data_IF_814791732631
#
_entry.id   IF_814791732631
#
_cell.length_a   1.000
_cell.length_b   1.000
_cell.length_c   1.000
_cell.angle_alpha   90.00
_cell.angle_beta   90.00
_cell.angle_gamma   90.00
#
_symmetry.space_group_name_H-M   'P 1'
#
loop_
_entity.id
_entity.type
_entity.pdbx_description
1 polymer ?
#
# COMPACT_ATOMS: atom_id res chain seq x y z
N UNK A 1 5.74 10.26 -5.66
CA UNK A 1 5.87 8.52 -4.64
C UNK A 1 7.00 7.62 -5.63
N UNK A 2 7.60 7.29 -5.06
CA UNK A 2 8.73 6.28 -4.88
C UNK A 2 8.09 4.72 -6.08
N UNK A 3 8.32 4.25 -6.60
CA UNK A 3 8.63 3.06 -7.30
C UNK A 3 7.93 1.80 -6.24
N UNK A 4 8.02 1.58 -5.44
CA UNK A 4 7.44 0.43 -5.01
C UNK A 4 6.33 0.96 -4.26
N UNK A 5 6.02 2.43 -3.72
CA UNK A 5 5.00 2.75 -3.29
C UNK A 5 3.35 2.79 -3.98
N UNK A 6 3.99 3.00 -5.00
CA UNK A 6 3.72 2.81 -6.66
C UNK A 6 2.75 1.11 -6.91
N UNK A 7 4.14 0.54 -6.68
CA UNK A 7 3.63 -0.89 -7.01
C UNK A 7 2.58 -1.58 -6.10
N UNK A 8 2.85 -1.04 -4.53
CA UNK A 8 2.18 -1.74 -3.57
C UNK A 8 0.76 -1.10 -3.78
N UNK A 9 0.75 0.12 -4.20
CA UNK A 9 -0.59 1.17 -4.12
C UNK A 9 -1.75 0.25 -4.72
N UNK A 10 -0.76 0.35 -6.31
CA UNK A 10 -1.53 -0.68 -7.71
C UNK A 10 -1.77 -1.67 -6.96
N UNK A 11 -1.79 -2.31 -6.37
CA UNK A 11 -2.42 -3.73 -5.74
C UNK A 11 -3.32 -3.90 -4.97
N UNK A 12 -2.54 -2.68 -3.85
CA UNK A 12 -3.95 -2.50 -3.24
C UNK A 12 -5.20 -1.71 -3.49
N UNK A 13 -5.62 -1.24 -4.65
CA UNK A 13 -6.46 -0.46 -5.15
C UNK A 13 -7.13 -1.69 -6.50
N UNK A 14 -5.95 -2.44 -7.32
CA UNK A 14 -6.55 -3.38 -7.92
C UNK A 14 -7.47 -4.18 -6.36
N UNK A 15 -6.89 -4.32 -5.56
CA UNK A 15 -7.75 -5.26 -4.48
C UNK A 15 -9.02 -4.80 -4.00
N UNK A 16 -9.16 -3.36 -3.99
CA UNK A 16 -10.33 -3.00 -3.81
C UNK A 16 -11.64 -2.55 -4.77
N UNK A 17 -10.88 -2.64 -6.15
CA UNK A 17 -11.67 -2.85 -7.60
C UNK A 17 -12.59 -4.20 -7.29
N UNK A 18 -12.10 -5.13 -6.85
CA UNK A 18 -12.65 -6.39 -6.39
C UNK A 18 -13.46 -6.51 -5.17
N UNK A 19 -13.47 -5.66 -4.82
CA UNK A 19 -13.95 -6.04 -3.56
C UNK A 19 -13.40 -5.69 -2.41
N UNK A 20 -12.37 -5.96 -2.27
CA UNK A 20 -11.46 -6.60 -0.86
C UNK A 20 -11.75 -4.88 -0.34
N UNK A 21 -11.64 -5.53 0.95
CA UNK A 21 -12.23 -3.78 2.14
C UNK A 21 -10.67 -3.64 2.55
N UNK A 22 -9.61 -4.92 3.08
CA UNK A 22 -8.51 -4.76 3.64
C UNK A 22 -7.44 -5.60 2.56
N UNK A 23 -6.60 -4.89 2.39
CA UNK A 23 -5.31 -5.89 1.67
C UNK A 23 -4.51 -6.46 2.49
N UNK A 24 -3.57 -7.09 1.87
CA UNK A 24 -2.53 -7.68 2.97
C UNK A 24 -1.01 -8.30 2.35
N UNK A 25 -0.10 -6.89 1.88
CA UNK A 25 0.68 -6.87 1.41
C UNK A 25 2.17 -7.69 2.01
N UNK A 26 2.51 -8.45 1.57
CA UNK A 26 3.45 -9.66 2.33
C UNK A 26 4.74 -9.37 1.57
N UNK A 27 6.05 -9.01 2.18
CA UNK A 27 7.36 -8.63 1.77
C UNK A 27 8.16 -9.97 1.23
N UNK A 28 7.72 -10.88 1.09
CA UNK A 28 8.39 -12.25 0.77
C UNK A 28 9.70 -11.73 0.50
N UNK A 29 10.51 -11.42 1.37
CA UNK A 29 11.85 -11.14 1.58
C UNK A 29 12.48 -11.46 2.89
N UNK A 30 13.85 -11.98 3.17
CA UNK A 30 13.92 -12.01 4.50
C UNK A 30 14.88 -10.49 4.77
N UNK A 31 15.30 -10.21 3.43
CA UNK A 31 16.61 -9.01 3.74
C UNK A 31 15.89 -7.84 4.88
N UNK A 32 16.44 -7.53 6.11
CA UNK A 32 15.94 -6.06 6.75
C UNK A 32 16.23 -4.78 5.46
N UNK A 33 17.33 -4.80 5.36
CA UNK A 33 16.74 -3.53 4.58
C UNK A 33 16.14 -3.25 3.37
N UNK A 34 15.69 -4.74 2.58
CA UNK A 34 14.05 -4.67 1.85
C UNK A 34 13.20 -4.03 2.54
N UNK A 35 13.02 -4.99 3.87
CA UNK A 35 11.70 -4.69 4.68
C UNK A 35 11.57 -2.85 5.02
N UNK A 36 12.88 -2.75 5.33
CA UNK A 36 12.43 -1.44 5.85
C UNK A 36 12.01 -0.82 4.68
N UNK A 37 12.57 -0.50 3.43
CA UNK A 37 12.07 -0.26 1.82
C UNK A 37 10.86 -0.71 1.79
N UNK A 38 10.33 -1.44 2.24
CA UNK A 38 8.68 -1.08 1.89
C UNK A 38 7.91 -0.77 2.94
N UNK A 39 8.26 -0.56 4.42
CA UNK A 39 7.61 -0.57 5.16
C UNK A 39 8.14 1.32 5.02
N UNK A 40 8.78 2.24 4.51
CA UNK A 40 8.86 3.36 3.89
C UNK A 40 8.25 3.71 3.43
N UNK A 41 7.79 2.76 2.39
CA UNK A 41 6.60 3.28 1.23
C UNK A 41 5.47 3.07 2.00
N UNK A 42 5.37 2.31 2.74
CA UNK A 42 4.01 2.21 3.56
C UNK A 42 3.50 3.28 3.74
N UNK A 43 4.86 3.67 4.73
CA UNK A 43 4.15 5.15 5.90
C UNK A 43 4.26 6.28 4.66
N UNK A 44 5.05 6.29 3.57
CA UNK A 44 4.76 7.34 2.15
C UNK A 44 3.29 7.30 1.71
N UNK A 45 2.73 6.35 1.80
CA UNK A 45 1.57 6.40 1.13
C UNK A 45 -0.09 6.29 2.53
N UNK A 46 0.70 6.50 3.47
CA UNK A 46 -0.24 6.71 4.55
C UNK A 46 0.11 8.49 4.80
N UNK A 47 0.87 8.93 5.10
CA UNK A 47 1.20 10.18 5.05
C UNK A 47 0.78 11.19 4.09
N UNK A 48 0.96 10.57 2.63
CA UNK A 48 -0.02 11.22 1.73
C UNK A 48 -1.69 11.24 2.22
N UNK A 49 -2.17 10.69 2.87
CA UNK A 49 -3.54 10.27 3.36
C UNK A 49 -4.11 9.24 2.14
N UNK A 50 -3.35 8.31 1.46
CA UNK A 50 -4.12 7.28 0.05
C UNK A 50 -4.40 5.95 0.89
N UNK A 51 -3.88 5.63 2.11
CA UNK A 51 -4.14 4.17 2.87
C UNK A 51 -3.72 4.36 4.06
N UNK A 52 -4.70 3.48 4.73
CA UNK A 52 -4.73 4.03 6.38
C UNK A 52 -3.86 2.46 7.15
N UNK A 53 -3.30 2.17 7.65
CA UNK A 53 -2.03 1.00 8.05
C UNK A 53 -3.19 0.66 8.97
N UNK A 54 -3.38 -1.07 9.05
CA UNK A 54 -4.26 -1.24 9.87
C UNK A 54 -2.98 -2.44 10.98
N UNK A 55 -2.29 -2.52 10.18
CA UNK A 55 -1.02 -3.52 10.69
C UNK A 55 0.07 -3.03 10.10
N UNK A 56 1.14 -3.50 10.74
CA UNK A 56 2.52 -3.56 9.71
C UNK A 56 3.84 -4.26 11.15
N UNK A 57 4.48 -5.24 10.77
CA UNK A 57 4.77 -6.27 10.99
C UNK A 57 6.12 -6.21 10.10
N UNK A 58 7.58 -7.23 10.24
CA UNK A 58 8.24 -7.67 9.35
C UNK A 58 8.18 -8.63 8.55
N UNK A 59 7.66 -9.22 8.23
CA UNK A 59 6.66 -10.54 7.52
C UNK A 59 5.51 -9.67 6.24
N UNK A 60 4.35 -8.79 7.14
CA UNK A 60 3.41 -8.35 6.29
C UNK A 60 2.79 -6.51 6.83
N UNK A 61 2.17 -6.43 6.17
CA UNK A 61 1.38 -5.02 6.05
C UNK A 61 0.25 -5.15 5.77
N UNK A 62 -0.94 -4.91 6.57
CA UNK A 62 -2.14 -4.81 6.39
C UNK A 62 -2.54 -3.57 6.15
N UNK A 63 -3.31 -2.76 5.32
CA UNK A 63 -4.11 -1.61 4.73
C UNK A 63 -5.45 -1.59 4.43
N UNK A 64 -6.19 -0.79 4.27
CA UNK A 64 -7.30 -0.17 3.90
C UNK A 64 -7.09 1.27 2.94
N UNK A 65 -7.83 0.97 1.72
CA UNK A 65 -7.48 2.12 1.12
C UNK A 65 -9.04 3.19 1.42
N UNK A 66 -8.21 4.80 1.87
CA UNK A 66 -8.91 5.94 1.76
C UNK A 66 -9.72 6.35 0.98
N UNK A 67 -10.38 7.13 0.99
CA UNK A 67 -11.61 8.21 -0.42
C UNK A 67 -10.43 8.69 -0.81
N UNK A 68 -9.29 9.37 -0.63
CA UNK A 68 -8.52 10.31 -1.40
C UNK A 68 -7.87 9.00 -2.09
N UNK A 69 -7.21 7.91 -1.72
CA UNK A 69 -6.43 7.08 -2.67
C UNK A 69 -7.43 6.59 -3.10
N UNK A 70 -8.92 6.46 -3.57
CA UNK A 70 -9.46 5.90 -4.42
C UNK A 70 -9.62 7.03 -5.34
N UNK A 71 -9.75 8.29 -4.87
CA UNK A 71 -9.95 9.09 -5.94
C UNK A 71 -8.91 9.10 -7.16
N UNK A 72 -7.31 9.31 -6.34
CA UNK A 72 -5.97 8.93 -6.85
C UNK A 72 -6.12 8.00 -7.39
N UNK A 73 -6.61 6.94 -7.07
CA UNK A 73 -6.66 6.06 -8.07
C UNK A 73 -7.11 5.28 -9.18
N UNK A 74 -8.93 6.56 -9.42
CA UNK A 74 -9.93 6.74 -10.04
C UNK A 74 -8.85 7.75 -10.90
N UNK A 75 -8.29 8.44 -10.86
CA UNK A 75 -8.13 10.23 -11.70
C UNK A 75 -6.46 9.20 -12.24
N UNK A 76 -5.69 8.77 -11.60
CA UNK A 76 -4.64 7.88 -12.55
C UNK A 76 -4.75 6.78 -13.27
N UNK A 77 -5.73 6.36 -13.68
CA UNK A 77 -6.72 5.17 -14.21
C UNK A 77 -6.85 5.77 -15.89
N UNK A 78 -6.82 7.18 -15.79
CA UNK A 78 -7.70 7.66 -16.75
C UNK A 78 -7.14 8.49 -17.89
#
# INVERSE_FOLDING_TARGET
>A
MNKIASEIFDKLYQSYTMGGDVYCFKYNTKNPNQIKRFKDAINELESLGYVNIKFISDDKARMTITDNGIDYGNSSMF
#
